data_IF_490073162467
#
_entry.id   IF_490073162467
#
_cell.length_a   1.000
_cell.length_b   1.000
_cell.length_c   1.000
_cell.angle_alpha   90.00
_cell.angle_beta   90.00
_cell.angle_gamma   90.00
#
_symmetry.space_group_name_H-M   'P 1'
#
loop_
_entity.id
_entity.type
_entity.pdbx_description
1 polymer ?
#
# COMPACT_ATOMS: atom_id res chain seq x y z
N UNK A 1 -8.92 21.55 -27.94
CA UNK A 1 -8.74 22.50 -26.42
C UNK A 1 -7.91 21.15 -25.58
N UNK A 2 -6.76 20.97 -25.15
CA UNK A 2 -6.65 20.09 -24.33
C UNK A 2 -6.60 19.75 -22.63
N UNK A 3 -7.98 18.91 -22.18
CA UNK A 3 -8.37 18.71 -21.22
C UNK A 3 -7.19 18.75 -20.34
N UNK A 4 -6.36 19.43 -19.23
CA UNK A 4 -5.77 18.91 -18.14
C UNK A 4 -6.32 17.78 -17.38
N UNK A 5 -6.16 16.71 -17.38
CA UNK A 5 -7.47 15.81 -16.41
C UNK A 5 -5.96 15.72 -15.25
N UNK A 6 -6.18 16.42 -14.55
CA UNK A 6 -5.57 16.18 -12.83
C UNK A 6 -5.45 14.78 -12.70
N UNK A 7 -4.66 13.70 -12.48
CA UNK A 7 -4.32 12.66 -12.63
C UNK A 7 -5.13 12.14 -11.13
N UNK A 8 -6.29 11.13 -10.91
CA UNK A 8 -6.70 11.25 -9.39
C UNK A 8 -5.79 10.25 -8.62
N UNK A 9 -6.10 10.61 -7.49
CA UNK A 9 -5.07 10.26 -5.91
C UNK A 9 -4.58 9.20 -6.10
N UNK A 10 -6.23 8.01 -6.71
CA UNK A 10 -5.58 6.85 -6.81
C UNK A 10 -4.45 6.09 -7.49
N UNK A 11 -4.66 6.71 -9.19
CA UNK A 11 -3.18 6.85 -9.77
C UNK A 11 -2.19 7.22 -9.27
N UNK A 12 -2.22 8.26 -8.95
CA UNK A 12 -1.21 8.87 -8.12
C UNK A 12 -0.21 7.79 -6.86
N UNK A 13 -1.29 7.13 -5.95
CA UNK A 13 -0.52 6.48 -4.82
C UNK A 13 -0.57 4.87 -5.22
N UNK A 14 -1.47 4.35 -6.67
CA UNK A 14 -0.45 3.27 -7.32
C UNK A 14 0.76 3.38 -7.93
N UNK A 15 0.91 4.85 -8.04
CA UNK A 15 2.54 4.97 -8.99
C UNK A 15 3.84 5.09 -7.65
N UNK A 16 3.63 5.16 -6.46
CA UNK A 16 4.30 5.05 -5.48
C UNK A 16 5.01 4.32 -4.81
N UNK A 17 4.49 3.09 -5.02
CA UNK A 17 4.80 1.93 -5.14
C UNK A 17 5.46 0.78 -5.83
N UNK A 18 6.18 0.83 -6.82
CA UNK A 18 6.74 0.32 -7.76
C UNK A 18 6.71 -0.94 -7.88
N UNK A 19 7.07 -1.47 -6.95
CA UNK A 19 7.38 -3.18 -6.14
C UNK A 19 6.19 -3.66 -5.46
N UNK A 20 5.33 -4.09 -5.51
CA UNK A 20 3.60 -5.04 -5.07
C UNK A 20 4.62 -5.70 -4.65
N UNK A 21 5.53 -6.37 -4.83
CA UNK A 21 6.23 -7.73 -4.08
C UNK A 21 6.87 -7.51 -3.33
N UNK A 22 8.14 -6.34 -3.05
CA UNK A 22 8.67 -5.99 -1.73
C UNK A 22 7.85 -5.35 -1.07
N UNK A 23 6.67 -4.87 -1.35
CA UNK A 23 5.42 -4.60 -0.42
C UNK A 23 5.16 -5.58 0.72
N UNK A 24 4.66 -6.42 -0.41
CA UNK A 24 3.67 -7.62 0.16
C UNK A 24 4.76 -8.43 1.12
N UNK A 25 6.53 -8.50 0.70
CA UNK A 25 7.33 -9.00 1.80
C UNK A 25 7.80 -8.32 2.66
N UNK A 26 7.96 -7.03 2.70
CA UNK A 26 7.75 -6.03 4.38
C UNK A 26 6.53 -6.11 5.47
N UNK A 27 5.25 -6.00 4.53
CA UNK A 27 3.97 -7.27 5.43
C UNK A 27 4.16 -7.65 6.37
N UNK A 28 4.66 -9.17 5.08
CA UNK A 28 4.52 -10.45 5.65
C UNK A 28 5.41 -10.92 7.44
N UNK A 29 7.11 -9.85 6.65
CA UNK A 29 8.15 -9.54 7.93
C UNK A 29 7.53 -9.09 9.01
N UNK A 30 6.53 -7.64 9.02
CA UNK A 30 5.73 -7.05 9.90
C UNK A 30 5.27 -8.23 11.06
N UNK A 31 4.26 -8.96 9.86
CA UNK A 31 3.54 -9.86 10.57
C UNK A 31 4.09 -10.89 11.56
N UNK A 32 5.10 -11.63 10.96
CA UNK A 32 5.78 -12.59 11.66
C UNK A 32 6.29 -11.43 12.97
N UNK A 33 6.83 -10.35 13.22
CA UNK A 33 7.16 -9.29 14.25
C UNK A 33 5.88 -9.48 14.69
N UNK A 34 4.58 -10.38 14.72
CA UNK A 34 3.37 -10.09 15.30
C UNK A 34 2.48 -8.63 15.82
N UNK A 35 3.03 -7.26 14.47
CA UNK A 35 2.38 -6.23 14.11
C UNK A 35 1.12 -6.62 14.19
N UNK A 36 -0.16 -5.62 14.35
CA UNK A 36 -1.72 -5.93 14.19
C UNK A 36 -1.48 -4.94 12.39
N UNK A 37 -2.56 -5.30 11.60
CA UNK A 37 -2.51 -4.78 9.91
C UNK A 37 -2.60 -3.13 10.42
N UNK A 38 -3.07 -2.56 11.55
CA UNK A 38 -2.93 -1.02 11.83
C UNK A 38 -1.84 -0.60 11.99
N UNK A 39 -1.17 -1.21 12.80
CA UNK A 39 0.05 -0.86 13.30
C UNK A 39 1.22 -1.11 11.51
N UNK A 40 1.13 -2.05 10.96
CA UNK A 40 1.73 -2.20 9.47
C UNK A 40 1.75 -0.98 8.53
N UNK A 41 -0.02 -0.82 8.75
CA UNK A 41 -0.24 0.69 8.18
C UNK A 41 0.37 1.63 8.34
N UNK A 42 0.58 2.17 9.45
CA UNK A 42 0.90 3.26 10.18
C UNK A 42 2.38 3.49 9.84
N UNK A 43 3.09 1.97 10.07
CA UNK A 43 4.32 2.16 9.51
C UNK A 43 5.20 2.04 8.02
N UNK A 44 4.10 1.66 7.22
CA UNK A 44 4.23 1.80 5.80
C UNK A 44 3.16 3.49 5.16
N UNK A 45 2.64 3.87 5.76
CA UNK A 45 1.99 5.05 5.67
C UNK A 45 0.92 4.69 4.40
N UNK A 46 0.23 3.41 4.71
CA UNK A 46 -0.99 3.02 3.85
C UNK A 46 -1.78 2.62 4.82
N UNK A 47 -3.15 2.88 4.32
CA UNK A 47 -4.01 2.48 5.05
C UNK A 47 -4.82 0.82 5.32
N UNK A 48 -4.93 0.69 6.47
CA UNK A 48 -4.60 -0.72 7.02
C UNK A 48 -5.69 -1.73 5.99
N UNK A 49 -6.55 -1.38 5.32
CA UNK A 49 -7.72 -2.00 4.64
C UNK A 49 -6.43 -2.63 3.29
N UNK A 50 -6.10 -1.83 3.01
CA UNK A 50 -4.91 -2.03 2.00
C UNK A 50 -3.78 -2.85 2.03
N UNK A 51 -3.70 -2.99 3.15
CA UNK A 51 -2.62 -3.92 3.41
C UNK A 51 -2.96 -5.07 3.94
N UNK A 52 -4.71 -5.40 3.97
CA UNK A 52 -5.61 -6.48 4.19
C UNK A 52 -5.29 -7.04 2.89
N UNK A 53 -6.23 -6.29 1.67
CA UNK A 53 -6.21 -6.49 0.64
C UNK A 53 -5.27 -7.07 -0.14
N UNK A 54 -3.85 -6.53 0.37
CA UNK A 54 -2.66 -7.13 -0.68
C UNK A 54 -1.96 -8.64 0.02
N UNK A 55 -2.75 -9.13 1.73
CA UNK A 55 -2.06 -10.15 1.93
C UNK A 55 -3.16 -10.90 1.79
N UNK A 56 -4.45 -10.66 1.40
CA UNK A 56 -5.02 -11.63 0.80
C UNK A 56 -5.23 -12.39 -0.41
N UNK A 57 -4.38 -11.69 -1.25
CA UNK A 57 -3.77 -12.03 -2.35
C UNK A 57 -2.77 -12.64 -2.50
#
# INVERSE_FOLDING_TARGET
MRFKVSISTSTVSNLKHPDKHKLRATMIRLRQQGKSYRQIGNSLGIHWTRVSQILKT
#
